data_IF_186827517434
#
_entry.id   IF_186827517434
#
_cell.length_a   1.000
_cell.length_b   1.000
_cell.length_c   1.000
_cell.angle_alpha   90.00
_cell.angle_beta   90.00
_cell.angle_gamma   90.00
#
_symmetry.space_group_name_H-M   'P 1'
#
loop_
_entity.id
_entity.type
_entity.pdbx_description
1 polymer ?
#
# COMPACT_ATOMS: atom_id res chain seq x y z
N UNK A 1 16.15 -10.59 -5.61
CA UNK A 1 16.71 -10.03 -4.15
C UNK A 1 17.33 -10.57 -3.58
N UNK A 2 18.25 -11.96 -2.38
CA UNK A 2 18.17 -13.17 -1.89
C UNK A 2 18.14 -12.02 -0.10
N UNK A 3 16.64 -11.77 0.03
CA UNK A 3 16.32 -11.95 1.48
C UNK A 3 16.80 -12.85 2.27
N UNK A 4 17.88 -12.17 2.98
CA UNK A 4 18.68 -12.87 4.19
C UNK A 4 17.23 -12.97 5.29
N UNK A 5 17.63 -14.09 5.81
CA UNK A 5 16.58 -14.48 6.99
C UNK A 5 17.46 -14.45 8.51
N UNK A 6 17.25 -13.67 8.81
CA UNK A 6 18.06 -13.64 10.33
C UNK A 6 17.16 -14.69 11.29
N UNK A 7 18.54 -15.98 12.00
CA UNK A 7 18.24 -17.00 12.60
C UNK A 7 17.47 -16.65 14.19
N UNK A 8 16.39 -17.11 14.40
CA UNK A 8 15.59 -17.43 15.36
C UNK A 8 16.84 -16.51 16.77
N UNK A 9 17.53 -17.50 17.19
CA UNK A 9 18.28 -17.11 18.12
C UNK A 9 19.13 -16.08 18.43
N UNK A 10 19.79 -15.45 16.89
CA UNK A 10 19.88 -14.21 16.74
C UNK A 10 19.13 -13.39 17.05
N UNK A 11 17.66 -13.32 16.82
CA UNK A 11 16.53 -12.37 16.80
C UNK A 11 16.76 -12.35 18.30
N UNK A 12 16.19 -13.25 18.70
CA UNK A 12 15.77 -13.03 20.34
C UNK A 12 16.92 -12.02 21.59
N UNK A 13 18.43 -12.13 21.00
CA UNK A 13 19.59 -11.76 21.35
C UNK A 13 19.59 -10.12 21.32
N UNK A 14 19.24 -10.14 19.64
CA UNK A 14 19.66 -8.61 19.14
C UNK A 14 18.19 -7.88 18.89
N UNK A 15 16.83 -8.23 19.29
CA UNK A 15 15.83 -7.44 19.04
C UNK A 15 16.07 -6.39 18.79
N UNK A 16 16.02 -5.60 19.99
CA UNK A 16 16.10 -4.05 19.89
C UNK A 16 17.11 -3.17 19.08
N UNK A 17 18.16 -4.12 18.42
CA UNK A 17 18.82 -3.73 17.29
C UNK A 17 18.21 -3.69 16.13
N UNK A 18 17.21 -4.81 15.60
CA UNK A 18 16.39 -5.26 14.43
C UNK A 18 15.56 -4.54 14.99
N UNK A 19 14.44 -4.12 15.76
CA UNK A 19 13.49 -2.69 15.74
C UNK A 19 14.03 -1.75 15.69
N UNK A 20 15.35 -0.57 15.92
CA UNK A 20 15.55 0.05 15.39
C UNK A 20 15.58 0.05 13.78
N UNK A 21 16.30 -0.95 13.47
CA UNK A 21 16.46 -0.99 11.87
C UNK A 21 15.26 -1.10 10.99
N UNK A 22 14.43 -1.86 11.90
CA UNK A 22 13.07 -2.17 11.23
C UNK A 22 12.32 -0.44 11.08
N UNK A 23 12.44 0.07 12.10
CA UNK A 23 11.77 1.15 12.52
C UNK A 23 12.13 2.40 11.40
N UNK A 24 13.79 2.45 10.83
CA UNK A 24 14.43 3.15 9.78
C UNK A 24 13.71 2.65 8.38
N UNK A 25 13.01 1.34 8.25
CA UNK A 25 12.32 1.81 6.99
C UNK A 25 12.86 0.16 6.63
N UNK A 26 13.71 -0.77 6.44
CA UNK A 26 14.49 -2.01 6.64
C UNK A 26 13.11 -2.73 6.98
N UNK A 27 13.03 -4.15 5.80
CA UNK A 27 12.34 -4.99 6.10
C UNK A 27 13.29 -6.31 6.45
N UNK A 28 12.83 -6.93 7.49
CA UNK A 28 13.73 -7.76 8.37
C UNK A 28 13.23 -9.12 8.08
N UNK A 29 13.55 -10.53 8.05
CA UNK A 29 13.16 -11.53 7.80
C UNK A 29 13.72 -12.21 9.03
N UNK A 30 12.60 -13.33 9.83
CA UNK A 30 13.32 -13.72 10.96
C UNK A 30 12.78 -15.28 10.82
N UNK A 31 13.67 -16.28 11.02
CA UNK A 31 13.19 -17.68 10.80
C UNK A 31 14.59 -18.23 10.81
N UNK A 32 14.24 -20.02 10.83
CA UNK A 32 15.19 -21.15 10.45
C UNK A 32 15.23 -21.60 9.31
N UNK A 33 16.40 -22.27 9.16
CA UNK A 33 17.01 -23.04 8.09
C UNK A 33 16.89 -22.34 6.21
N UNK A 34 17.00 -20.89 6.59
CA UNK A 34 16.67 -20.01 5.84
C UNK A 34 15.56 -19.96 4.64
N UNK A 35 14.43 -20.64 5.58
CA UNK A 35 12.91 -20.13 5.44
C UNK A 35 12.76 -19.04 6.41
N UNK A 36 11.54 -17.87 6.47
CA UNK A 36 11.48 -16.62 6.53
C UNK A 36 10.07 -17.35 7.45
N UNK A 37 9.73 -17.26 8.82
CA UNK A 37 8.58 -17.41 9.78
C UNK A 37 8.24 -16.16 9.97
N UNK A 38 8.28 -15.21 10.34
CA UNK A 38 8.14 -14.01 11.00
C UNK A 38 8.91 -12.41 10.05
N UNK A 39 8.12 -11.72 9.78
CA UNK A 39 8.76 -10.53 9.91
C UNK A 39 8.69 -9.29 10.64
N UNK A 40 9.80 -8.37 10.50
CA UNK A 40 10.01 -7.35 11.53
C UNK A 40 9.94 -6.25 10.43
N UNK A 41 8.70 -4.89 10.61
CA UNK A 41 8.69 -3.98 9.52
C UNK A 41 8.80 -2.87 10.49
N UNK A 42 8.27 -1.31 9.60
CA UNK A 42 8.35 -0.14 10.50
C UNK A 42 7.04 -0.23 11.05
N UNK A 43 6.60 0.30 12.41
CA UNK A 43 5.45 0.46 12.87
C UNK A 43 4.96 1.44 12.47
N UNK A 44 5.76 2.56 12.37
CA UNK A 44 5.16 3.91 11.52
C UNK A 44 4.76 3.43 10.13
N UNK A 45 3.06 3.51 9.96
CA UNK A 45 2.81 2.65 8.87
C UNK A 45 3.53 2.91 7.21
N UNK A 46 3.74 2.20 6.57
CA UNK A 46 4.44 1.76 5.07
C UNK A 46 2.65 2.39 4.53
N UNK A 47 2.44 3.06 5.01
CA UNK A 47 1.43 3.98 3.55
C UNK A 47 1.69 3.48 2.57
N UNK A 48 1.25 2.48 1.35
CA UNK A 48 1.73 2.23 0.65
C UNK A 48 2.04 3.08 -0.62
N UNK A 49 3.06 3.72 -1.29
CA UNK A 49 3.09 4.68 -1.75
C UNK A 49 1.91 5.37 -2.29
N UNK A 50 1.26 6.56 -2.60
CA UNK A 50 0.15 6.61 -3.27
C UNK A 50 0.82 6.75 -4.99
N UNK A 51 0.38 5.20 -5.46
CA UNK A 51 0.96 5.15 -6.82
C UNK A 51 0.43 6.38 -7.93
N UNK A 52 0.79 7.86 -8.27
CA UNK A 52 0.10 8.20 -9.29
C UNK A 52 0.14 8.14 -10.47
N UNK A 53 -1.19 8.31 -11.41
CA UNK A 53 -0.94 7.80 -12.95
C UNK A 53 -0.88 6.43 -12.92
N UNK A 54 -1.80 5.79 -12.04
CA UNK A 54 -2.20 4.38 -12.33
C UNK A 54 -2.85 4.07 -13.73
N UNK A 55 -3.92 4.87 -14.05
CA UNK A 55 -4.48 4.83 -14.97
C UNK A 55 -4.09 6.13 -16.51
N UNK A 56 -3.04 6.93 -16.50
CA UNK A 56 -2.37 7.42 -17.06
C UNK A 56 -2.04 6.91 -18.92
N UNK A 57 -3.04 7.60 -19.30
CA UNK A 57 -3.24 7.22 -20.93
C UNK A 57 -4.29 6.48 -21.09
N UNK A 58 -4.76 5.50 -20.02
CA UNK A 58 -5.95 4.37 -20.19
C UNK A 58 -7.40 4.92 -20.25
N UNK A 59 -7.57 6.46 -19.70
CA UNK A 59 -8.68 6.96 -20.25
C UNK A 59 -8.55 8.18 -20.75
N UNK A 60 -9.56 8.86 -21.75
CA UNK A 60 -9.20 9.89 -22.29
C UNK A 60 -10.83 10.48 -21.78
N UNK A 61 -10.62 12.01 -21.44
CA UNK A 61 -11.52 12.96 -20.84
C UNK A 61 -12.27 13.34 -21.79
N UNK A 62 -13.90 12.86 -21.97
CA UNK A 62 -14.73 13.60 -23.46
C UNK A 62 -14.50 15.12 -23.57
N UNK A 63 -14.28 15.88 -24.32
CA UNK A 63 -14.87 17.47 -24.27
C UNK A 63 -15.58 18.21 -23.41
N UNK A 64 -16.75 16.45 -23.39
CA UNK A 64 -18.06 17.11 -22.79
C UNK A 64 -18.14 16.54 -21.28
N UNK A 65 -17.24 16.07 -20.59
CA UNK A 65 -17.25 15.64 -19.82
C UNK A 65 -17.50 16.60 -18.23
N UNK A 66 -17.37 17.68 -18.15
CA UNK A 66 -18.07 19.01 -17.43
C UNK A 66 -19.47 19.19 -17.70
N UNK A 67 -20.24 18.75 -19.04
CA UNK A 67 -21.54 19.45 -19.80
C UNK A 67 -22.32 18.60 -18.78
N UNK A 68 -23.53 19.55 -18.45
CA UNK A 68 -24.57 18.68 -17.50
C UNK A 68 -25.35 17.63 -18.26
N UNK A 69 -25.24 16.34 -17.45
CA UNK A 69 -26.11 14.96 -17.59
C UNK A 69 -27.26 15.35 -18.31
N UNK A 70 -27.10 14.77 -19.31
CA UNK A 70 -29.11 14.24 -19.66
C UNK A 70 -29.95 14.70 -18.98
N UNK A 71 -31.32 15.35 -18.72
CA UNK A 71 -32.37 15.63 -18.57
C UNK A 71 -32.83 14.76 -17.88
N UNK A 72 -33.02 13.18 -18.40
CA UNK A 72 -33.47 11.97 -17.64
C UNK A 72 -32.73 11.50 -16.89
N UNK A 73 -31.72 11.17 -16.94
CA UNK A 73 -30.20 10.92 -16.31
C UNK A 73 -30.20 11.59 -15.05
N UNK A 74 -30.04 12.68 -15.39
CA UNK A 74 -29.96 13.77 -13.77
C UNK A 74 -31.46 13.97 -13.27
N UNK A 75 -32.40 13.98 -13.42
CA UNK A 75 -33.59 13.53 -12.82
C UNK A 75 -33.73 12.14 -12.04
N UNK A 76 -33.22 10.86 -12.40
CA UNK A 76 -32.96 9.82 -12.33
C UNK A 76 -31.96 9.77 -11.00
N UNK A 77 -30.89 10.40 -11.04
CA UNK A 77 -29.93 10.94 -9.80
C UNK A 77 -30.73 11.89 -8.70
N UNK A 78 -31.34 12.92 -9.16
CA UNK A 78 -31.59 14.06 -8.21
C UNK A 78 -33.29 13.55 -7.50
N UNK A 79 -33.90 12.76 -8.29
CA UNK A 79 -35.54 12.88 -8.19
C UNK A 79 -36.17 14.19 -8.68
N UNK A 80 -37.73 13.34 -8.90
CA UNK A 80 -38.20 14.71 -8.69
C UNK A 80 -38.29 16.05 -7.53
N UNK A 81 -37.93 17.28 -8.04
CA UNK A 81 -38.24 18.07 -6.69
C UNK A 81 -39.99 17.95 -6.47
N UNK A 82 -39.75 18.03 -5.26
CA UNK A 82 -41.25 17.90 -4.48
C UNK A 82 -42.03 19.59 -4.35
#
# INVERSE_FOLDING_TARGET
MSTAVVPMHQAKSTLSQLVKRAADGETIFIGSYGRAEAVLSSAANAKPKKRLGLLEGKLIVPDDFDEPLPAEILVAFEGEAK
#
